data_IF_709164337954
#
_entry.id   IF_709164337954
#
_cell.length_a   1.000
_cell.length_b   1.000
_cell.length_c   1.000
_cell.angle_alpha   90.00
_cell.angle_beta   90.00
_cell.angle_gamma   90.00
#
_symmetry.space_group_name_H-M   'P 1'
#
loop_
_entity.id
_entity.type
_entity.pdbx_description
1 polymer ?
#
# COMPACT_ATOMS: atom_id res chain seq x y z
N UNK A 1 -6.66 0.09 -19.12
CA UNK A 1 -7.52 0.17 -20.18
C UNK A 1 -6.53 0.65 -21.44
N UNK A 2 -5.40 1.36 -21.28
CA UNK A 2 -4.00 1.30 -22.28
C UNK A 2 -3.68 0.07 -22.89
N UNK A 3 -4.16 -0.89 -22.85
CA UNK A 3 -3.55 -2.10 -23.01
C UNK A 3 -2.39 -2.98 -22.72
N UNK A 4 -2.20 -2.25 -21.63
CA UNK A 4 -1.18 -2.49 -20.44
C UNK A 4 -1.82 -3.57 -19.73
N UNK A 5 -0.63 -4.76 -19.16
CA UNK A 5 -1.01 -5.84 -18.44
C UNK A 5 -0.63 -5.23 -17.00
N UNK A 6 -1.60 -5.06 -16.09
CA UNK A 6 -1.42 -4.72 -14.39
C UNK A 6 -1.15 -5.63 -13.62
N UNK A 7 -0.14 -5.81 -12.50
CA UNK A 7 -0.41 -6.64 -11.62
C UNK A 7 -0.39 -5.95 -10.13
N UNK A 8 -0.96 -6.79 -8.56
CA UNK A 8 -0.69 -6.24 -7.59
C UNK A 8 0.22 -7.26 -6.74
N UNK A 9 1.35 -6.20 -5.94
CA UNK A 9 2.23 -7.39 -4.85
C UNK A 9 1.91 -6.48 -3.57
N UNK A 10 2.12 -7.41 -2.30
CA UNK A 10 1.90 -6.95 -1.02
C UNK A 10 2.48 -7.93 -0.25
N UNK A 11 3.72 -7.48 0.27
CA UNK A 11 5.13 -7.90 0.49
C UNK A 11 4.80 -9.24 1.61
N UNK A 12 3.97 -8.53 2.70
CA UNK A 12 3.03 -9.28 3.41
C UNK A 12 1.80 -8.97 4.12
N UNK A 13 0.76 -10.38 4.73
CA UNK A 13 -0.39 -9.97 4.47
C UNK A 13 -1.03 -10.85 5.69
N UNK A 14 -1.53 -10.36 6.65
CA UNK A 14 -2.41 -10.60 7.95
C UNK A 14 -3.22 -10.59 7.95
N UNK A 15 -4.56 -11.71 8.95
CA UNK A 15 -5.34 -11.47 9.47
C UNK A 15 -6.74 -12.08 7.86
N UNK A 16 -6.09 -13.41 7.73
CA UNK A 16 -6.30 -14.14 6.39
C UNK A 16 -6.92 -15.39 6.87
N UNK A 17 -8.40 -15.38 6.28
CA UNK A 17 -9.32 -16.79 6.73
C UNK A 17 -8.45 -18.12 6.18
N UNK A 18 -9.02 -19.08 6.62
CA UNK A 18 -8.20 -20.63 6.52
C UNK A 18 -9.15 -21.46 5.88
N UNK A 19 -9.00 -22.13 4.60
CA UNK A 19 -10.00 -23.03 4.01
C UNK A 19 -9.99 -24.40 4.50
N UNK A 20 -10.85 -25.22 3.82
CA UNK A 20 -10.99 -26.17 4.47
C UNK A 20 -9.75 -27.47 4.54
N UNK A 21 -9.01 -27.45 3.40
CA UNK A 21 -7.74 -27.63 3.01
C UNK A 21 -6.70 -27.32 4.29
N UNK A 22 -6.80 -25.88 5.21
CA UNK A 22 -5.79 -25.79 5.76
C UNK A 22 -5.13 -24.70 5.26
N UNK A 23 -5.06 -24.21 3.78
CA UNK A 23 -4.14 -22.91 3.27
C UNK A 23 -4.94 -21.89 3.59
N UNK A 24 -4.19 -20.86 3.75
CA UNK A 24 -4.94 -19.46 3.68
C UNK A 24 -5.36 -18.91 2.17
N UNK A 25 -6.70 -18.33 2.99
CA UNK A 25 -7.43 -17.05 1.48
C UNK A 25 -6.31 -15.48 1.74
N UNK A 26 -5.48 -15.19 0.43
CA UNK A 26 -4.84 -13.96 0.95
C UNK A 26 -5.78 -13.01 0.36
N UNK A 27 -6.74 -12.32 1.54
CA UNK A 27 -7.61 -11.69 1.63
C UNK A 27 -7.55 -10.49 0.30
N UNK A 28 -6.96 -9.42 0.55
CA UNK A 28 -6.54 -8.48 -0.04
C UNK A 28 -6.64 -8.51 -1.26
N UNK A 29 -5.16 -9.77 -1.53
CA UNK A 29 -4.80 -10.08 -2.91
C UNK A 29 -6.39 -10.38 -3.98
N UNK A 30 -7.26 -11.30 -3.17
CA UNK A 30 -8.65 -11.72 -3.74
C UNK A 30 -9.51 -10.40 -3.62
N UNK A 31 -9.40 -9.35 -3.13
CA UNK A 31 -10.83 -8.35 -2.98
C UNK A 31 -9.64 -7.51 -4.12
N UNK A 32 -8.59 -7.49 -4.43
CA UNK A 32 -8.31 -6.74 -5.36
C UNK A 32 -8.29 -7.20 -6.68
N UNK A 33 -8.30 -8.62 -6.80
CA UNK A 33 -8.43 -9.18 -8.26
C UNK A 33 -9.78 -9.13 -8.41
N UNK A 34 -10.49 -9.18 -7.34
CA UNK A 34 -12.04 -9.44 -7.89
C UNK A 34 -12.57 -7.85 -8.34
N UNK A 35 -11.94 -6.99 -7.82
CA UNK A 35 -12.64 -5.60 -8.11
C UNK A 35 -11.78 -5.33 -9.66
N UNK A 36 -10.44 -5.33 -9.62
CA UNK A 36 -9.89 -4.95 -10.57
C UNK A 36 -10.07 -5.58 -12.32
N UNK A 37 -10.57 -6.98 -11.84
CA UNK A 37 -10.54 -8.07 -12.61
C UNK A 37 -9.18 -8.58 -13.43
N UNK A 38 -7.72 -8.06 -12.64
CA UNK A 38 -6.88 -8.71 -13.01
C UNK A 38 -6.64 -9.86 -12.85
N UNK A 39 -5.77 -10.87 -14.18
CA UNK A 39 -5.45 -12.14 -14.13
C UNK A 39 -4.89 -13.28 -13.36
N UNK A 40 -4.01 -12.08 -12.45
CA UNK A 40 -2.67 -12.55 -11.09
C UNK A 40 -3.10 -13.58 -10.59
N UNK A 41 -2.32 -15.18 -10.87
CA UNK A 41 -2.56 -15.84 -9.33
C UNK A 41 -2.18 -15.53 -7.76
N UNK A 42 -3.21 -15.98 -6.86
CA UNK A 42 -2.96 -15.20 -5.87
C UNK A 42 -2.11 -15.15 -5.25
N UNK A 43 -1.26 -16.79 -5.54
CA UNK A 43 0.22 -16.89 -5.06
C UNK A 43 1.26 -15.73 -5.16
N UNK A 44 1.11 -15.36 -6.37
CA UNK A 44 2.02 -14.43 -7.19
C UNK A 44 2.08 -12.80 -6.04
N UNK A 45 0.88 -12.97 -5.82
CA UNK A 45 0.18 -11.22 -5.38
C UNK A 45 1.89 -11.27 -3.91
N UNK A 46 1.54 -12.33 -2.99
CA UNK A 46 2.24 -12.16 -1.76
C UNK A 46 2.17 -13.17 -1.13
N UNK A 47 3.97 -13.45 -0.96
CA UNK A 47 4.82 -14.45 -0.65
C UNK A 47 4.31 -14.62 0.98
N UNK A 48 4.23 -14.02 1.89
CA UNK A 48 3.73 -13.88 3.68
C UNK A 48 2.26 -13.42 3.46
N UNK A 49 1.31 -15.01 4.08
CA UNK A 49 0.22 -14.81 3.84
C UNK A 49 0.13 -15.50 5.53
N UNK A 50 -0.77 -14.50 6.23
CA UNK A 50 -0.88 -14.74 8.24
C UNK A 50 -2.32 -14.84 8.40
N UNK A 51 -2.92 -15.96 9.10
CA UNK A 51 -3.60 -16.36 9.89
C UNK A 51 -4.41 -15.24 11.17
N UNK A 52 -3.65 -14.54 11.65
CA UNK A 52 -3.48 -13.60 12.93
C UNK A 52 -3.51 -12.36 12.41
N UNK A 53 -4.93 -12.16 12.71
CA UNK A 53 -4.87 -10.44 12.43
C UNK A 53 -3.96 -9.36 13.26
N UNK A 54 -2.57 -9.19 13.53
CA UNK A 54 -1.89 -8.38 13.56
C UNK A 54 -1.02 -7.54 12.84
N UNK A 55 -0.31 -6.82 13.66
CA UNK A 55 0.66 -6.12 12.35
C UNK A 55 1.84 -7.53 11.94
N UNK A 56 2.57 -7.39 10.89
CA UNK A 56 3.14 -8.25 10.04
C UNK A 56 4.09 -8.81 10.79
N UNK A 57 4.63 -8.27 11.61
CA UNK A 57 5.87 -8.36 12.42
C UNK A 57 5.20 -9.25 13.47
N UNK A 58 4.61 -8.90 14.51
CA UNK A 58 3.84 -10.22 15.28
C UNK A 58 3.34 -11.43 14.45
N UNK A 59 2.48 -11.66 13.94
CA UNK A 59 1.73 -12.67 13.36
C UNK A 59 3.20 -13.32 12.75
N UNK A 60 3.83 -13.23 11.80
CA UNK A 60 4.95 -13.57 11.18
C UNK A 60 5.91 -14.49 12.42
N UNK A 61 6.36 -13.84 13.77
CA UNK A 61 6.79 -13.88 14.84
C UNK A 61 5.55 -15.31 15.57
N UNK A 62 4.67 -15.13 15.97
CA UNK A 62 3.39 -16.52 16.68
C UNK A 62 3.47 -17.51 15.66
N UNK A 63 3.58 -16.97 14.40
CA UNK A 63 3.05 -18.49 13.01
C UNK A 63 4.76 -19.14 13.17
N UNK A 64 5.80 -18.31 13.93
CA UNK A 64 6.80 -18.89 13.45
C UNK A 64 7.60 -19.04 11.83
N UNK A 65 7.18 -17.60 11.15
CA UNK A 65 7.30 -18.07 9.55
C UNK A 65 7.69 -16.28 9.20
N UNK A 66 8.91 -15.74 9.88
CA UNK A 66 9.91 -14.50 8.93
C UNK A 66 9.80 -14.43 7.78
N UNK A 67 9.29 -12.89 7.64
CA UNK A 67 9.61 -12.26 6.96
C UNK A 67 11.04 -11.86 6.74
N UNK A 68 11.45 -12.87 5.10
CA UNK A 68 13.01 -12.36 4.45
C UNK A 68 12.76 -11.67 3.44
N UNK A 69 13.71 -10.51 3.32
CA UNK A 69 13.58 -9.24 2.26
C UNK A 69 14.31 -10.32 0.80
N UNK A 70 14.94 -11.28 0.63
CA UNK A 70 14.88 -11.74 0.09
C UNK A 70 14.13 -12.54 -1.05
N UNK A 71 13.25 -13.03 -0.61
CA UNK A 71 11.97 -13.45 -0.76
C UNK A 71 11.02 -12.87 -1.06
N UNK A 72 10.79 -11.51 -0.44
CA UNK A 72 9.87 -10.75 -0.84
C UNK A 72 10.31 -10.08 -2.18
N UNK A 73 11.74 -9.46 -2.55
CA UNK A 73 12.63 -8.88 -3.45
C UNK A 73 12.45 -10.23 -4.97
N UNK A 74 12.44 -11.10 -4.70
CA UNK A 74 12.52 -12.47 -5.29
C UNK A 74 11.20 -12.27 -6.09
N UNK A 75 10.21 -12.49 -4.90
CA UNK A 75 8.99 -12.40 -5.72
C UNK A 75 8.37 -11.21 -6.42
N UNK A 76 8.68 -10.19 -6.11
CA UNK A 76 8.52 -8.20 -6.41
C UNK A 76 8.67 -8.88 -8.27
N UNK A 77 10.33 -9.13 -8.54
CA UNK A 77 11.08 -9.42 -9.31
C UNK A 77 10.13 -10.34 -10.83
N UNK A 78 9.61 -11.38 -10.14
CA UNK A 78 9.08 -12.36 -11.09
C UNK A 78 7.57 -11.72 -11.37
N UNK A 79 6.77 -11.20 -10.47
CA UNK A 79 5.97 -10.42 -11.11
C UNK A 79 6.30 -9.02 -11.88
N UNK A 80 7.41 -8.42 -11.99
CA UNK A 80 7.58 -7.26 -12.90
C UNK A 80 8.38 -7.42 -14.49
N UNK A 81 8.75 -9.21 -14.17
CA UNK A 81 9.31 -9.61 -15.57
C UNK A 81 7.93 -10.05 -16.54
N UNK A 82 6.41 -10.48 -15.90
CA UNK A 82 5.41 -11.27 -16.64
C UNK A 82 4.25 -9.65 -16.48
N UNK A 83 4.43 -8.66 -15.99
CA UNK A 83 3.34 -7.31 -16.03
C UNK A 83 4.18 -6.08 -16.59
N UNK A 84 3.71 -5.20 -16.82
CA UNK A 84 3.85 -4.17 -18.03
C UNK A 84 3.60 -2.88 -16.38
N UNK A 85 2.71 -3.47 -15.32
CA UNK A 85 2.65 -2.65 -14.43
C UNK A 85 2.30 -3.05 -12.85
N UNK A 86 3.05 -2.85 -11.77
CA UNK A 86 2.91 -3.81 -10.53
C UNK A 86 2.56 -2.35 -9.55
N UNK A 87 1.54 -2.20 -8.70
CA UNK A 87 0.95 -1.65 -7.66
C UNK A 87 1.58 -2.54 -6.54
N UNK A 88 2.65 -2.24 -5.74
CA UNK A 88 2.53 -2.34 -4.54
C UNK A 88 2.04 -1.84 -3.33
N UNK A 89 1.13 -3.00 -2.43
CA UNK A 89 0.73 -2.48 -1.06
C UNK A 89 1.24 -2.16 0.10
N UNK A 90 1.25 -0.68 0.96
CA UNK A 90 2.03 -1.59 2.08
C UNK A 90 1.25 -2.30 3.04
N UNK A 91 1.95 -2.48 4.10
CA UNK A 91 0.82 -3.11 5.56
C UNK A 91 0.96 -2.17 6.49
N UNK A 92 0.30 -1.06 5.92
CA UNK A 92 0.26 -0.10 7.14
C UNK A 92 0.63 1.44 6.88
N UNK A 93 1.05 1.91 7.99
CA UNK A 93 1.66 2.94 7.47
C UNK A 93 3.08 2.80 7.19
N UNK A 94 4.12 4.06 6.92
CA UNK A 94 5.56 3.88 6.63
C UNK A 94 6.47 3.10 7.60
N UNK A 95 5.92 3.10 8.31
CA UNK A 95 7.12 2.86 9.94
C UNK A 95 6.31 1.49 10.18
N UNK A 96 5.31 0.81 9.55
CA UNK A 96 5.11 -0.12 9.90
C UNK A 96 6.27 -1.62 9.86
N UNK A 97 6.27 -2.01 11.36
CA UNK A 97 7.20 -3.26 11.58
C UNK A 97 6.83 -4.14 10.50
N UNK A 98 7.57 -4.85 9.24
CA UNK A 98 7.33 -6.28 8.51
C UNK A 98 8.07 -7.44 9.53
N UNK A 99 8.76 -7.20 9.74
CA UNK A 99 9.90 -8.27 10.37
C UNK A 99 10.62 -7.55 11.99
N UNK A 100 10.86 -8.16 12.68
CA UNK A 100 11.15 -7.79 14.15
C UNK A 100 11.66 -8.69 14.90
N UNK A 101 12.43 -9.83 14.15
CA UNK A 101 12.83 -11.03 14.34
C UNK A 101 14.68 -10.93 14.63
N UNK A 102 15.85 -11.48 13.88
CA UNK A 102 16.81 -11.32 13.37
C UNK A 102 17.24 -10.23 12.83
N UNK A 103 16.42 -10.41 11.79
CA UNK A 103 16.05 -8.94 10.75
C UNK A 103 15.21 -7.84 11.36
N UNK A 104 15.81 -6.87 11.00
CA UNK A 104 14.29 -5.63 11.07
C UNK A 104 14.33 -5.24 10.15
N UNK A 105 12.92 -4.97 9.89
CA UNK A 105 12.02 -4.98 8.15
C UNK A 105 11.15 -4.12 8.52
N UNK A 106 11.12 -2.82 8.38
CA UNK A 106 10.36 -1.81 8.17
C UNK A 106 9.42 -1.85 6.47
N UNK A 107 8.45 -1.06 6.37
CA UNK A 107 7.86 -0.78 5.29
C UNK A 107 8.56 -0.10 4.28
N UNK A 108 9.30 0.63 4.95
CA UNK A 108 10.21 1.74 4.19
C UNK A 108 11.46 1.02 3.76
N UNK A 109 11.83 0.07 4.26
CA UNK A 109 12.84 -0.50 3.92
C UNK A 109 12.51 -1.82 2.83
N UNK A 110 11.08 -1.78 2.36
CA UNK A 110 10.36 -2.20 1.31
C UNK A 110 10.59 -1.95 0.07
N UNK A 111 9.88 -0.55 0.64
CA UNK A 111 10.65 1.01 -0.78
C UNK A 111 10.99 0.78 -0.80
N UNK A 112 12.25 1.17 -0.22
CA UNK A 112 13.58 1.36 -0.58
C UNK A 112 14.57 -0.15 -1.62
N UNK A 113 14.93 -1.20 -1.08
CA UNK A 113 15.32 -2.15 -1.25
C UNK A 113 14.03 -2.12 -2.89
N UNK A 114 12.99 -2.19 -3.01
CA UNK A 114 12.36 -2.49 -4.54
C UNK A 114 12.45 -1.31 -5.23
N UNK A 115 13.08 -0.16 -4.89
CA UNK A 115 13.42 1.04 -5.37
C UNK A 115 11.52 1.76 -6.26
N UNK A 116 10.70 1.94 -5.08
CA UNK A 116 9.18 1.65 -5.33
C UNK A 116 9.37 3.62 -5.30
N UNK A 117 8.66 4.46 -6.38
CA UNK A 117 8.08 5.52 -5.79
C UNK A 117 6.72 5.62 -5.14
N UNK A 118 6.38 5.95 -4.18
CA UNK A 118 5.08 5.98 -3.27
C UNK A 118 3.99 6.59 -4.27
N UNK A 119 2.49 6.63 -3.45
CA UNK A 119 1.59 7.34 -3.37
C UNK A 119 0.95 7.32 -1.92
N UNK A 120 0.97 8.27 -1.25
CA UNK A 120 0.77 8.59 0.04
C UNK A 120 -1.40 8.61 -0.13
N UNK A 121 -2.17 7.49 0.74
CA UNK A 121 -3.49 7.14 0.42
C UNK A 121 -3.65 8.14 2.03
N UNK A 122 -4.65 9.32 2.07
CA UNK A 122 -5.14 10.17 3.16
C UNK A 122 -6.60 10.36 3.17
N UNK A 123 -7.29 9.51 4.88
CA UNK A 123 -8.45 10.34 4.66
C UNK A 123 -8.46 11.99 4.85
N UNK A 124 -9.54 12.11 4.43
CA UNK A 124 -10.07 14.08 4.18
C UNK A 124 -10.22 14.39 5.40
N UNK A 125 -10.83 13.76 6.34
CA UNK A 125 -11.35 14.07 7.68
C UNK A 125 -9.96 14.77 8.48
N UNK A 126 -10.95 14.93 9.82
CA UNK A 126 -10.22 15.94 11.10
C UNK A 126 -8.87 14.52 11.19
N UNK A 127 -7.70 15.57 11.31
CA UNK A 127 -6.35 14.75 11.87
C UNK A 127 -5.59 14.43 10.44
N UNK A 128 -5.95 14.68 9.58
CA UNK A 128 -5.30 14.35 8.37
C UNK A 128 -3.99 15.39 8.15
N UNK A 129 -4.36 16.33 8.26
CA UNK A 129 -2.88 17.61 8.20
C UNK A 129 -1.99 16.72 9.14
N UNK A 130 -1.97 16.44 10.10
CA UNK A 130 -0.72 15.89 10.87
C UNK A 130 -0.43 14.64 10.96
N UNK A 131 -1.01 14.22 10.44
CA UNK A 131 -0.92 12.47 9.89
C UNK A 131 0.04 12.18 8.42
N UNK A 132 -0.80 13.37 7.20
CA UNK A 132 0.01 13.38 5.88
C UNK A 132 1.39 14.34 6.03
N UNK A 133 1.37 15.65 7.36
CA UNK A 133 2.64 16.29 6.99
C UNK A 133 4.09 15.54 7.68
N UNK A 134 3.37 14.47 8.66
CA UNK A 134 4.43 13.76 9.72
C UNK A 134 5.21 12.60 8.37
N UNK A 135 4.39 12.23 8.18
CA UNK A 135 4.47 11.07 7.04
C UNK A 135 5.41 11.69 5.52
N UNK A 136 4.95 12.70 4.98
CA UNK A 136 5.93 13.15 3.72
C UNK A 136 7.38 14.08 4.36
N UNK A 137 7.32 14.66 5.62
CA UNK A 137 8.59 15.06 5.94
C UNK A 137 9.51 13.75 6.20
N UNK A 138 9.29 12.53 7.31
CA UNK A 138 9.44 11.74 7.34
C UNK A 138 10.18 10.89 5.91
N UNK A 139 9.19 10.76 4.55
CA UNK A 139 9.89 9.94 3.58
C UNK A 139 11.03 10.80 3.03
N UNK A 140 10.72 12.33 2.76
CA UNK A 140 11.63 13.33 2.89
C UNK A 140 12.87 13.00 3.00
N UNK A 141 12.85 13.34 4.07
CA UNK A 141 14.24 12.86 5.21
C UNK A 141 14.96 11.48 5.03
N UNK A 142 14.25 10.75 4.63
CA UNK A 142 14.62 9.17 4.41
C UNK A 142 14.67 8.63 2.36
N UNK A 143 14.78 10.03 2.33
CA UNK A 143 14.38 9.98 0.66
C UNK A 143 13.95 8.72 -0.32
N UNK A 144 12.94 8.63 0.36
CA UNK A 144 11.59 7.75 -0.24
C UNK A 144 10.87 8.64 -1.17
N UNK A 145 11.02 8.47 -2.67
CA UNK A 145 9.58 9.03 -3.07
C UNK A 145 8.55 9.05 -3.29
N UNK A 146 7.93 10.11 -3.20
CA UNK A 146 6.24 10.13 -2.73
C UNK A 146 6.09 11.32 -3.80
N UNK A 147 5.36 10.96 -4.86
CA UNK A 147 4.43 11.41 -5.93
C UNK A 147 3.94 12.21 -5.80
N UNK A 148 2.90 12.07 -4.59
CA UNK A 148 1.47 13.08 -4.59
C UNK A 148 0.37 12.11 -3.29
N UNK A 149 -0.82 12.71 -3.28
CA UNK A 149 -1.29 12.32 -1.79
C UNK A 149 -3.36 12.12 -2.98
N UNK A 150 -3.69 10.93 -2.63
CA UNK A 150 -4.99 10.33 -2.63
C UNK A 150 -5.35 10.63 -1.65
N UNK A 151 -6.65 11.71 -1.39
CA UNK A 151 -7.81 11.45 -0.47
C UNK A 151 -8.99 10.93 -0.48
N UNK A 152 -9.05 9.81 0.26
CA UNK A 152 -10.21 9.29 0.30
C UNK A 152 -10.93 9.87 1.40
N UNK A 153 -12.72 9.08 1.44
CA UNK A 153 -13.76 9.26 2.27
C UNK A 153 -13.76 11.11 1.95
N UNK A 154 -13.66 11.41 0.93
CA UNK A 154 -13.98 12.86 0.70
C UNK A 154 -15.16 13.53 0.52
N UNK A 155 -15.71 13.98 0.96
CA UNK A 155 -17.41 14.87 0.67
C UNK A 155 -17.21 16.22 0.08
N UNK A 156 -17.65 16.37 -1.03
CA UNK A 156 -17.77 17.17 -1.98
C UNK A 156 -18.40 18.60 -1.37
N UNK A 157 -17.81 19.99 -1.12
CA UNK A 157 -18.58 21.13 -0.05
C UNK A 157 -18.44 21.14 1.07
N UNK A 158 -17.42 20.03 1.80
CA UNK A 158 -17.15 19.65 3.26
C UNK A 158 -16.20 20.80 3.36
N UNK A 159 -16.12 22.06 4.35
CA UNK A 159 -15.51 23.46 3.97
C UNK A 159 -13.83 22.62 4.95
N UNK A 160 -14.17 22.11 5.64
CA UNK A 160 -13.16 20.83 6.91
C UNK A 160 -12.21 20.43 6.16
N UNK A 161 -12.79 19.55 4.85
CA UNK A 161 -11.43 18.88 3.96
C UNK A 161 -11.33 19.88 3.37
N UNK A 162 -12.15 20.13 1.97
CA UNK A 162 -10.98 21.37 1.22
C UNK A 162 -10.39 22.23 2.03
N UNK A 163 -10.44 22.55 2.99
CA UNK A 163 -9.25 23.05 3.80
C UNK A 163 -8.32 22.21 4.15
N UNK A 164 -8.85 20.91 4.54
CA UNK A 164 -7.41 19.87 5.08
C UNK A 164 -6.43 19.43 3.58
N UNK A 165 -7.29 19.64 2.72
CA UNK A 165 -6.28 19.12 1.75
C UNK A 165 -5.82 20.20 0.96
N UNK A 166 -6.06 21.74 1.03
CA UNK A 166 -5.54 22.89 0.94
C UNK A 166 -4.07 22.82 1.56
N UNK A 167 -4.35 22.70 3.11
CA UNK A 167 -2.69 22.67 4.24
C UNK A 167 -2.28 21.26 3.68
N UNK A 168 -2.61 20.58 3.32
CA UNK A 168 -1.55 19.14 3.42
C UNK A 168 -0.72 19.97 2.01
N UNK A 169 -1.60 20.39 1.24
CA UNK A 169 -0.54 20.98 -0.26
C UNK A 169 0.29 21.80 -0.11
N UNK A 170 0.01 23.05 0.72
CA UNK A 170 0.62 23.79 1.22
C UNK A 170 1.71 23.29 1.95
N UNK A 171 1.57 22.59 2.82
CA UNK A 171 3.32 22.39 4.10
C UNK A 171 3.88 21.06 3.22
N UNK A 172 3.34 20.83 2.98
CA UNK A 172 4.51 19.25 1.95
C UNK A 172 4.79 19.84 0.39
N UNK A 173 3.82 20.47 -0.40
CA UNK A 173 4.45 20.77 -1.86
C UNK A 173 4.13 19.47 -2.65
N UNK A 174 3.18 18.39 -2.11
CA UNK A 174 2.85 17.81 -2.64
C UNK A 174 1.59 18.26 -3.53
N UNK A 175 1.57 17.51 -4.90
CA UNK A 175 0.21 17.84 -5.62
C UNK A 175 -1.04 16.49 -5.06
N UNK A 176 -2.37 17.24 -4.70
CA UNK A 176 -3.68 16.04 -4.93
C UNK A 176 -3.67 15.12 -6.27
N UNK A 177 -3.52 14.02 -5.97
CA UNK A 177 -3.56 13.05 -7.54
C UNK A 177 -4.96 12.99 -7.90
N UNK A 178 -5.84 12.70 -6.55
CA UNK A 178 -7.37 12.54 -6.66
C UNK A 178 -8.33 12.56 -5.49
N UNK A 179 -9.41 12.75 -5.52
CA UNK A 179 -10.07 12.83 -4.02
C UNK A 179 -11.37 11.51 -4.21
N UNK A 180 -11.44 10.95 -3.66
CA UNK A 180 -12.17 9.73 -3.64
C UNK A 180 -13.71 9.45 -2.66
N UNK A 181 -14.51 9.44 -3.09
CA UNK A 181 -15.61 9.62 -2.31
C UNK A 181 -16.20 8.19 -1.45
N UNK A 182 -17.08 8.24 -0.79
CA UNK A 182 -17.53 6.77 -0.64
C UNK A 182 -18.72 6.21 -1.99
N UNK A 183 -18.03 4.72 -2.06
CA UNK A 183 -18.74 4.44 -3.23
C UNK A 183 -18.49 4.85 -4.89
N UNK A 184 -17.56 5.87 -4.75
CA UNK A 184 -16.98 5.55 -6.21
C UNK A 184 -16.33 4.55 -6.69
N UNK A 185 -16.52 3.88 -8.35
CA UNK A 185 -16.03 2.81 -8.83
C UNK A 185 -14.51 3.25 -9.79
N UNK A 186 -14.37 4.48 -10.12
CA UNK A 186 -13.95 5.32 -10.80
C UNK A 186 -12.72 6.11 -10.19
N UNK A 187 -11.20 6.12 -10.05
CA UNK A 187 -10.76 7.14 -9.90
C UNK A 187 -9.97 8.06 -10.83
N UNK A 188 -10.48 9.22 -10.72
CA UNK A 188 -10.57 10.49 -11.38
C UNK A 188 -9.58 11.16 -11.29
N UNK A 189 -8.31 10.87 -11.79
CA UNK A 189 -6.84 11.72 -11.80
C UNK A 189 -6.86 13.34 -11.57
N UNK A 190 -6.79 14.39 -10.84
CA UNK A 190 -6.92 15.60 -10.93
C UNK A 190 -5.28 16.18 -11.83
N UNK A 191 -4.08 15.43 -11.59
CA UNK A 191 -3.09 15.38 -12.31
C UNK A 191 -2.59 14.02 -12.94
N UNK A 192 -1.85 15.00 -14.18
CA UNK A 192 -1.31 13.75 -15.68
C UNK A 192 0.10 13.22 -15.02
N UNK A 193 0.62 13.71 -13.49
CA UNK A 193 1.99 13.59 -13.64
C UNK A 193 2.25 12.14 -12.47
N UNK A 194 1.79 11.17 -12.93
CA UNK A 194 2.10 10.18 -12.10
C UNK A 194 3.29 9.25 -12.85
#
# INVERSE_FOLDING_TARGET
>A
EEGKSAAYYKAAMSGNDRRADGSLIPGDALFVQKISGITQPLEEMCPYVYEHAYSPHLASRIEGHPVEMAVVRDGYRAVCDKYDYVTVEGSGGILCPICFDEAKIQLEDVVSELGLSSILIADAGLGTINSVVLTAEYMKAHHLPLKGIIFNHYHPGDVMEDDNIFMCEYMTGLPTLAKVQDGDTELKMLSSSI
#
